data_IF_223841527992
#
_entry.id   IF_223841527992
#
_cell.length_a   1.000
_cell.length_b   1.000
_cell.length_c   1.000
_cell.angle_alpha   90.00
_cell.angle_beta   90.00
_cell.angle_gamma   90.00
#
_symmetry.space_group_name_H-M   'P 1'
#
loop_
_entity.id
_entity.type
_entity.pdbx_description
1 polymer ?
#
# COMPACT_ATOMS: atom_id res chain seq x y z
N UNK A 1 -22.84 2.71 21.59
CA UNK A 1 -22.45 3.38 20.14
C UNK A 1 -21.18 3.07 19.46
N UNK A 2 -21.86 2.34 17.88
CA UNK A 2 -21.09 2.12 16.92
C UNK A 2 -20.89 3.51 16.17
N UNK A 3 -19.80 3.67 16.03
CA UNK A 3 -19.35 4.45 15.40
C UNK A 3 -18.68 4.01 13.98
N UNK A 4 -19.43 3.52 12.89
CA UNK A 4 -19.12 3.29 11.88
C UNK A 4 -17.58 4.06 11.01
N UNK A 5 -16.70 3.65 11.81
CA UNK A 5 -15.36 4.37 10.96
C UNK A 5 -15.89 4.47 9.19
N UNK A 6 -15.52 5.85 8.91
CA UNK A 6 -15.77 5.79 7.04
C UNK A 6 -15.38 4.95 6.36
N UNK A 7 -15.41 4.20 5.63
CA UNK A 7 -14.68 3.46 4.59
C UNK A 7 -13.60 3.52 4.26
N UNK A 8 -12.52 3.70 4.97
CA UNK A 8 -11.04 3.95 4.80
C UNK A 8 -10.06 3.23 4.59
N UNK A 9 -10.01 2.65 3.19
CA UNK A 9 -9.35 1.52 3.08
C UNK A 9 -7.80 1.20 3.89
N UNK A 10 -7.83 0.14 4.04
CA UNK A 10 -6.57 -0.42 5.19
C UNK A 10 -5.57 0.55 5.20
N UNK A 11 -5.54 1.13 6.53
CA UNK A 11 -4.51 1.45 6.52
C UNK A 11 -2.83 0.22 6.59
N UNK A 12 -2.40 0.46 5.52
CA UNK A 12 -0.65 -0.11 5.37
C UNK A 12 0.57 0.07 5.86
N UNK A 13 0.37 1.18 6.47
CA UNK A 13 1.39 2.25 6.97
C UNK A 13 0.81 2.32 7.67
N UNK A 14 0.76 2.48 9.02
CA UNK A 14 0.07 2.99 10.53
C UNK A 14 1.80 3.73 11.02
N UNK A 15 1.20 5.27 10.29
CA UNK A 15 1.97 5.77 10.96
C UNK A 15 1.28 7.21 11.02
N UNK A 16 1.55 8.17 11.90
CA UNK A 16 1.69 9.68 12.51
C UNK A 16 2.60 10.17 11.63
N UNK A 17 3.72 9.59 11.14
CA UNK A 17 4.56 9.96 10.10
C UNK A 17 4.37 9.99 8.70
N UNK A 18 4.56 10.82 7.88
CA UNK A 18 4.71 10.65 6.27
C UNK A 18 5.21 9.23 5.73
N UNK A 19 4.74 8.12 5.15
CA UNK A 19 4.94 7.32 4.43
C UNK A 19 6.16 7.56 3.75
N UNK A 20 7.23 6.93 3.94
CA UNK A 20 8.45 6.33 3.38
C UNK A 20 8.58 5.32 2.18
N UNK A 21 9.11 5.81 0.53
CA UNK A 21 9.83 4.33 0.19
C UNK A 21 10.51 3.06 1.01
N UNK A 22 11.52 3.51 1.83
CA UNK A 22 11.71 2.64 2.59
C UNK A 22 10.82 1.73 3.45
N UNK A 23 10.26 2.66 4.32
CA UNK A 23 9.00 1.69 4.76
C UNK A 23 7.91 1.02 4.34
N UNK A 24 7.69 1.37 3.20
CA UNK A 24 7.10 0.81 2.12
C UNK A 24 7.56 -0.65 1.65
N UNK A 25 8.65 -0.27 1.12
CA UNK A 25 9.44 -1.43 0.71
C UNK A 25 9.59 -2.58 2.16
N UNK A 26 10.33 -1.99 3.12
CA UNK A 26 10.28 -3.17 4.56
C UNK A 26 9.01 -3.85 4.27
N UNK A 27 7.71 -3.20 4.21
CA UNK A 27 6.47 -3.71 4.41
C UNK A 27 6.02 -4.72 3.82
N UNK A 28 6.65 -4.38 2.69
CA UNK A 28 6.12 -5.07 1.26
C UNK A 28 7.02 -6.27 1.17
N UNK A 29 8.39 -5.84 1.31
CA UNK A 29 9.48 -7.45 1.63
C UNK A 29 8.74 -8.36 2.74
N UNK A 30 8.68 -7.61 3.58
CA UNK A 30 7.79 -8.43 5.08
C UNK A 30 6.08 -9.54 4.31
N UNK A 31 5.89 -8.89 3.87
CA UNK A 31 4.94 -9.13 3.30
C UNK A 31 4.84 -10.52 1.98
N UNK A 32 6.28 -10.42 2.02
CA UNK A 32 7.00 -11.34 0.93
C UNK A 32 6.75 -11.36 -0.54
N UNK A 33 6.82 -9.53 -0.56
CA UNK A 33 6.71 -9.53 -1.70
C UNK A 33 8.81 -9.13 -2.29
N UNK A 34 8.86 -9.56 -3.57
CA UNK A 34 10.19 -9.80 -3.68
C UNK A 34 10.34 -8.74 -5.20
N UNK A 35 11.72 -8.42 -5.65
CA UNK A 35 11.91 -6.83 -7.10
C UNK A 35 11.06 -5.91 -6.71
N UNK A 36 10.66 -5.17 -4.82
CA UNK A 36 9.95 -4.72 -4.94
C UNK A 36 10.62 -2.87 -5.41
N UNK A 37 10.21 -2.30 -6.65
CA UNK A 37 9.94 -0.77 -6.88
C UNK A 37 9.43 -0.02 -6.29
N UNK A 38 9.86 1.36 -5.71
CA UNK A 38 9.10 2.45 -5.58
C UNK A 38 9.61 3.86 -6.04
N UNK A 39 8.22 4.10 -6.89
CA UNK A 39 8.07 5.10 -7.36
C UNK A 39 6.91 5.90 -6.49
N UNK A 40 8.18 7.60 -6.62
CA UNK A 40 7.33 8.50 -5.91
C UNK A 40 6.31 9.02 -7.17
N UNK A 41 4.91 9.14 -7.34
CA UNK A 41 4.16 10.11 -7.88
C UNK A 41 3.77 11.43 -7.23
N UNK A 42 4.09 12.27 -6.75
CA UNK A 42 3.54 13.33 -5.94
C UNK A 42 3.36 13.21 -4.72
N UNK A 43 1.83 12.65 -4.26
CA UNK A 43 1.52 12.50 -2.93
C UNK A 43 1.81 11.28 -3.21
N UNK A 44 1.63 10.36 -3.90
CA UNK A 44 1.13 8.76 -3.67
C UNK A 44 2.69 8.44 -4.02
N UNK A 45 3.07 6.66 -3.15
CA UNK A 45 3.92 6.00 -3.47
C UNK A 45 3.54 5.18 -4.43
N UNK A 46 3.97 4.60 -5.32
CA UNK A 46 3.54 3.54 -6.17
C UNK A 46 4.76 2.32 -5.69
N UNK A 47 4.41 1.54 -5.39
CA UNK A 47 5.09 -0.10 -5.34
C UNK A 47 4.63 -1.37 -5.90
N UNK A 48 5.59 -1.29 -6.47
CA UNK A 48 5.42 -2.98 -7.97
C UNK A 48 6.43 -3.93 -7.50
N UNK A 49 6.32 -4.89 -7.00
CA UNK A 49 7.03 -5.80 -7.04
C UNK A 49 6.21 -7.35 -6.73
N UNK A 50 6.88 -8.38 -6.84
CA UNK A 50 6.04 -9.71 -7.26
C UNK A 50 5.62 -10.23 -5.88
N UNK A 51 4.51 -11.02 -5.74
CA UNK A 51 4.43 -11.65 -4.95
C UNK A 51 3.95 -12.76 -4.67
N UNK A 52 4.22 -13.82 -4.21
CA UNK A 52 3.77 -15.43 -4.78
C UNK A 52 4.04 -15.71 -6.39
N UNK A 53 4.96 -14.95 -7.39
CA UNK A 53 4.95 -15.03 -8.70
C UNK A 53 4.30 -14.40 -9.40
N UNK A 54 2.90 -13.76 -8.84
CA UNK A 54 2.16 -12.56 -9.49
C UNK A 54 3.11 -11.14 -9.03
N UNK A 55 3.35 -10.06 -10.30
CA UNK A 55 3.50 -8.81 -10.18
C UNK A 55 2.37 -8.35 -9.85
N UNK A 56 2.33 -7.60 -8.73
CA UNK A 56 1.27 -6.73 -8.31
C UNK A 56 1.80 -5.31 -7.86
N UNK A 57 0.62 -4.11 -8.11
CA UNK A 57 1.49 -2.63 -7.92
C UNK A 57 0.28 -2.64 -6.97
N UNK A 58 0.69 -1.61 -5.81
CA UNK A 58 -0.09 -0.82 -4.84
C UNK A 58 0.49 0.62 -4.78
N UNK A 59 -0.57 1.27 -4.91
CA UNK A 59 -0.23 2.71 -4.77
C UNK A 59 -0.50 3.34 -2.97
N UNK A 60 0.01 3.93 -2.76
CA UNK A 60 -0.11 4.15 -1.04
C UNK A 60 -0.03 5.39 -0.70
N UNK A 61 -0.92 6.47 -0.96
CA UNK A 61 -0.52 7.80 -0.37
C UNK A 61 0.29 7.78 1.21
N UNK A 62 1.48 8.63 0.63
CA UNK A 62 2.64 9.51 1.05
C UNK A 62 2.56 9.96 3.10
N UNK A 63 1.24 11.12 2.93
CA UNK A 63 0.59 11.73 3.75
C UNK A 63 0.57 10.83 4.62
N UNK A 64 -0.40 10.17 4.60
CA UNK A 64 -1.45 8.99 5.60
C UNK A 64 -1.43 7.60 5.49
N UNK A 65 -0.22 7.37 4.57
CA UNK A 65 -0.21 5.76 4.42
C UNK A 65 -1.26 4.71 4.61
N UNK A 66 -2.24 5.34 3.74
CA UNK A 66 -3.11 4.18 3.06
C UNK A 66 -2.93 3.84 1.72
N UNK A 67 -3.11 2.68 1.40
CA UNK A 67 -3.22 1.69 0.74
C UNK A 67 -4.13 1.92 -0.07
N UNK A 68 -3.84 2.58 -1.31
CA UNK A 68 -5.53 2.47 -2.74
C UNK A 68 -4.93 1.30 -3.41
N UNK A 69 -5.97 0.45 -2.75
CA UNK A 69 -6.22 -1.14 -3.21
C UNK A 69 -6.60 -0.87 -4.67
N UNK A 70 -5.84 -1.44 -5.64
CA UNK A 70 -6.05 -1.45 -7.34
C UNK A 70 -7.25 -2.73 -7.37
N UNK A 71 -7.53 -3.17 -6.76
CA UNK A 71 -8.14 -4.84 -6.93
C UNK A 71 -8.83 -4.87 -6.48
N UNK A 72 -10.38 -4.48 -6.01
CA UNK A 72 -11.69 -4.84 -5.84
C UNK A 72 -12.09 -5.50 -7.18
N UNK A 73 -11.63 -6.36 -7.53
CA UNK A 73 -12.10 -7.40 -8.61
C UNK A 73 -13.00 -8.79 -8.03
N UNK A 74 -13.81 -8.17 -6.91
CA UNK A 74 -15.19 -9.22 -6.49
C UNK A 74 -15.56 -9.05 -8.23
N UNK A 75 -15.58 -10.25 -9.04
CA UNK A 75 -16.35 -10.96 -10.01
C UNK A 75 -16.72 -12.09 -10.07
N UNK A 76 -17.63 -13.12 -9.38
CA UNK A 76 -18.24 -14.06 -10.05
C UNK A 76 -17.51 -15.56 -9.37
#
# INVERSE_FOLDING_TARGET
>A
MVTAEPSRGPVFIAGDQPVTEDQLRQKLQSDGWSNVQIVRDGRYLEAIGSKSGQTTKVSVDAQTGRLRSADDDDED
#
